data_IF_208603519054
#
_entry.id   IF_208603519054
#
_cell.length_a   1.000
_cell.length_b   1.000
_cell.length_c   1.000
_cell.angle_alpha   90.00
_cell.angle_beta   90.00
_cell.angle_gamma   90.00
#
_symmetry.space_group_name_H-M   'P 1'
#
loop_
_entity.id
_entity.type
_entity.pdbx_description
1 polymer ?
#
# COMPACT_ATOMS: atom_id res chain seq x y z
N UNK A 1 3.43 1.02 4.97
CA UNK A 1 4.69 1.17 5.86
C UNK A 1 5.70 0.30 4.63
N UNK A 2 7.18 1.15 4.33
CA UNK A 2 7.05 0.74 2.61
C UNK A 2 8.69 0.38 2.59
N UNK A 3 8.56 -0.12 1.32
CA UNK A 3 9.81 -1.01 0.97
C UNK A 3 10.83 1.01 0.13
N UNK A 4 11.73 0.73 0.09
CA UNK A 4 12.77 1.33 -0.74
C UNK A 4 13.33 0.68 -1.69
N UNK A 5 12.86 0.49 -3.21
CA UNK A 5 13.09 -0.29 -4.13
C UNK A 5 14.12 0.16 -5.26
N UNK A 6 13.98 1.37 -5.07
CA UNK A 6 14.71 1.93 -6.69
C UNK A 6 16.05 2.20 -6.28
N UNK A 7 16.84 1.94 -4.69
CA UNK A 7 18.41 2.24 -4.96
C UNK A 7 18.97 0.97 -4.34
N UNK A 8 18.39 -0.43 -3.69
CA UNK A 8 19.07 -1.08 -3.25
C UNK A 8 19.36 -2.41 -3.92
N UNK A 9 21.00 -2.79 -4.17
CA UNK A 9 21.21 -3.80 -4.82
C UNK A 9 21.09 -5.29 -4.64
N UNK A 10 20.91 -5.99 -5.22
CA UNK A 10 20.01 -7.91 -5.14
C UNK A 10 20.55 -8.18 -4.11
N UNK A 11 22.15 -7.77 -3.33
CA UNK A 11 22.45 -8.73 -2.43
C UNK A 11 21.76 -7.96 -1.00
N UNK A 12 21.77 -6.63 -1.17
CA UNK A 12 21.42 -5.76 0.29
C UNK A 12 19.48 -6.40 0.39
N UNK A 13 19.17 -6.25 -1.44
CA UNK A 13 17.32 -7.42 -0.96
C UNK A 13 17.50 -8.71 -0.40
N UNK A 14 18.45 -8.98 -1.05
CA UNK A 14 18.17 -10.31 -0.75
C UNK A 14 18.49 -10.64 0.98
N UNK A 15 19.71 -9.95 1.69
CA UNK A 15 19.56 -10.09 3.05
C UNK A 15 18.25 -9.26 3.80
N UNK A 16 17.99 -8.10 3.31
CA UNK A 16 16.79 -7.35 3.96
C UNK A 16 15.32 -8.49 3.34
N UNK A 17 15.03 -9.09 2.48
CA UNK A 17 13.62 -9.50 2.61
C UNK A 17 14.00 -11.30 2.00
N UNK A 18 15.46 -11.67 2.19
CA UNK A 18 15.38 -13.18 1.79
C UNK A 18 15.11 -13.90 2.86
N UNK A 19 13.94 -15.47 2.90
CA UNK A 19 14.14 -16.01 3.44
C UNK A 19 14.69 -17.53 3.02
N UNK A 20 14.91 -18.34 4.30
CA UNK A 20 15.52 -19.84 3.57
C UNK A 20 14.76 -20.34 3.42
N UNK A 21 14.39 -20.64 2.06
CA UNK A 21 13.18 -21.72 1.64
C UNK A 21 14.18 -22.81 0.54
N UNK A 22 13.37 -23.78 0.99
CA UNK A 22 14.36 -25.17 0.17
C UNK A 22 16.24 -25.22 0.35
N UNK A 23 16.40 -24.80 1.33
CA UNK A 23 17.68 -24.91 1.74
C UNK A 23 18.34 -23.87 1.20
N UNK A 24 17.86 -22.43 0.30
CA UNK A 24 18.58 -21.31 -0.09
C UNK A 24 18.29 -20.43 0.25
N UNK A 25 18.74 -19.23 0.37
CA UNK A 25 17.96 -17.86 0.73
C UNK A 25 17.69 -17.39 -0.22
N UNK A 26 16.07 -17.06 -0.20
CA UNK A 26 15.46 -16.85 -1.57
C UNK A 26 14.57 -15.07 -1.37
N UNK A 27 14.38 -14.69 -2.06
CA UNK A 27 13.30 -13.84 -1.63
C UNK A 27 12.00 -14.26 -2.03
N UNK A 28 11.07 -14.82 -1.32
CA UNK A 28 9.67 -15.18 -1.53
C UNK A 28 9.15 -14.34 -1.08
N UNK A 29 7.58 -13.86 -1.28
CA UNK A 29 6.25 -13.04 -0.84
C UNK A 29 5.31 -13.22 -1.24
N UNK A 30 4.32 -12.98 -0.62
CA UNK A 30 2.82 -13.41 -0.96
C UNK A 30 2.03 -12.29 -1.71
N UNK A 31 1.28 -12.57 -1.91
CA UNK A 31 -0.21 -11.74 -2.80
C UNK A 31 -1.69 -12.47 -2.77
N UNK A 32 -2.55 -11.13 -2.51
CA UNK A 32 -3.66 -11.62 -2.23
C UNK A 32 -4.48 -11.03 -3.02
N UNK A 33 -5.84 -11.22 -3.67
CA UNK A 33 -6.63 -11.45 -4.69
C UNK A 33 -7.86 -11.60 -4.85
N UNK A 34 -9.06 -11.60 -5.65
CA UNK A 34 -9.57 -12.33 -5.70
C UNK A 34 -10.28 -11.96 -7.14
N UNK A 35 -9.16 -12.11 -8.16
CA UNK A 35 -9.76 -12.59 -9.57
C UNK A 35 -10.47 -13.73 -10.06
N UNK A 36 -10.77 -13.31 -11.01
CA UNK A 36 -11.64 -14.55 -11.90
C UNK A 36 -10.77 -16.31 -11.21
N UNK A 37 -11.73 -16.48 -10.53
CA UNK A 37 -12.15 -18.07 -9.80
C UNK A 37 -11.98 -19.21 -10.38
N UNK A 38 -10.69 -20.27 -10.56
CA UNK A 38 -10.73 -21.52 -10.56
C UNK A 38 -9.61 -21.81 -10.21
N UNK A 39 -10.21 -23.53 -9.72
CA UNK A 39 -8.99 -24.65 -9.60
C UNK A 39 -9.12 -25.69 -10.72
N UNK A 40 -7.73 -25.81 -10.88
CA UNK A 40 -7.59 -26.61 -12.34
C UNK A 40 -8.25 -26.51 -13.50
N UNK A 41 -9.26 -27.66 -13.76
CA UNK A 41 -10.09 -27.68 -14.63
C UNK A 41 -11.30 -26.84 -14.49
N UNK A 42 -11.84 -26.32 -13.31
CA UNK A 42 -13.14 -25.81 -12.84
C UNK A 42 -12.81 -24.08 -12.76
N UNK A 43 -13.75 -23.52 -13.33
CA UNK A 43 -14.41 -22.09 -13.12
C UNK A 43 -15.46 -21.97 -12.71
N UNK A 44 -15.10 -21.23 -11.04
CA UNK A 44 -16.16 -20.97 -10.37
C UNK A 44 -17.04 -19.76 -11.11
N UNK A 45 -16.66 -19.06 -11.86
CA UNK A 45 -17.17 -18.13 -13.04
C UNK A 45 -17.50 -16.89 -11.47
N UNK A 46 -17.02 -16.69 -10.58
CA UNK A 46 -16.58 -15.69 -9.67
C UNK A 46 -15.78 -14.75 -9.94
N UNK A 47 -15.61 -12.98 -9.84
CA UNK A 47 -14.77 -12.44 -9.81
C UNK A 47 -15.04 -11.72 -8.81
N UNK A 48 -14.15 -10.84 -7.84
CA UNK A 48 -14.04 -9.91 -7.04
C UNK A 48 -14.78 -10.10 -5.44
N UNK A 49 -15.36 -11.45 -5.17
CA UNK A 49 -15.83 -12.13 -4.36
C UNK A 49 -15.30 -12.16 -3.04
N UNK A 50 -15.48 -11.72 -1.92
CA UNK A 50 -14.60 -11.78 -1.18
C UNK A 50 -14.21 -13.01 -0.25
N UNK A 51 -15.44 -14.00 -0.45
CA UNK A 51 -15.30 -15.12 0.18
C UNK A 51 -14.73 -16.08 -0.50
N UNK A 52 -13.79 -15.69 -2.05
CA UNK A 52 -13.26 -16.50 -2.84
C UNK A 52 -11.44 -15.69 -2.56
N UNK A 53 -11.10 -14.74 -2.32
CA UNK A 53 -10.44 -14.05 -2.09
C UNK A 53 -9.11 -15.07 -1.49
N UNK A 54 -7.90 -15.42 -2.26
CA UNK A 54 -7.13 -16.48 -2.21
C UNK A 54 -5.72 -15.81 -2.57
N UNK A 55 -4.98 -16.14 -1.70
CA UNK A 55 -3.23 -16.16 -1.88
C UNK A 55 -2.24 -16.89 -2.52
N UNK A 56 -1.46 -15.90 -3.04
CA UNK A 56 -0.41 -16.76 -3.69
C UNK A 56 1.04 -16.29 -2.95
N UNK A 57 1.66 -17.41 -3.20
CA UNK A 57 3.65 -17.77 -3.01
C UNK A 57 4.05 -17.37 -4.24
N UNK A 58 4.91 -16.16 -3.74
CA UNK A 58 5.67 -16.25 -5.42
C UNK A 58 6.88 -16.08 -5.18
N UNK A 59 7.97 -16.31 -5.84
CA UNK A 59 9.64 -15.89 -5.43
C UNK A 59 9.47 -14.75 -7.04
N UNK A 60 10.56 -14.07 -6.28
CA UNK A 60 10.86 -12.48 -6.74
C UNK A 60 12.21 -12.76 -7.10
N UNK A 61 12.26 -12.29 -8.79
CA UNK A 61 13.89 -11.92 -8.94
C UNK A 61 13.68 -10.67 -8.77
N UNK A 62 15.13 -10.15 -8.01
CA UNK A 62 14.83 -8.79 -7.77
C UNK A 62 15.76 -7.89 -8.83
N UNK A 63 16.52 -8.22 -10.01
CA UNK A 63 16.91 -7.96 -11.16
C UNK A 63 16.20 -7.42 -12.09
N UNK A 64 15.46 -7.85 -12.46
CA UNK A 64 14.36 -7.85 -13.24
C UNK A 64 12.45 -7.57 -12.76
N UNK A 65 12.43 -7.58 -11.63
CA UNK A 65 10.95 -7.92 -10.53
C UNK A 65 10.29 -8.47 -11.09
N UNK A 66 10.35 -9.97 -11.80
CA UNK A 66 9.61 -10.63 -11.90
C UNK A 66 9.11 -11.61 -10.96
N UNK A 67 7.43 -11.89 -10.56
CA UNK A 67 7.64 -12.64 -9.44
C UNK A 67 6.71 -13.62 -9.69
N UNK A 68 7.32 -14.93 -9.84
CA UNK A 68 7.14 -16.65 -10.10
C UNK A 68 5.76 -16.79 -9.33
N UNK A 69 4.69 -17.44 -9.55
CA UNK A 69 3.45 -17.83 -8.42
C UNK A 69 3.91 -19.19 -8.40
N UNK A 70 4.68 -19.97 -8.95
CA UNK A 70 4.78 -21.37 -9.01
C UNK A 70 5.86 -21.70 -8.15
N UNK A 71 5.81 -21.34 -6.59
CA UNK A 71 7.12 -21.87 -6.02
C UNK A 71 6.23 -22.64 -4.68
N UNK A 72 7.29 -23.24 -4.96
CA UNK A 72 7.13 -24.32 -3.30
C UNK A 72 6.02 -25.68 -3.68
N UNK A 73 5.49 -25.70 -4.71
CA UNK A 73 4.09 -26.20 -4.89
C UNK A 73 2.64 -25.48 -4.45
N UNK A 74 2.59 -24.59 -3.82
CA UNK A 74 1.98 -23.77 -3.50
C UNK A 74 1.48 -22.87 -4.60
N UNK A 75 0.52 -23.73 -5.68
CA UNK A 75 0.48 -22.55 -6.84
C UNK A 75 -0.78 -22.26 -7.19
N UNK A 76 -0.73 -21.09 -7.28
CA UNK A 76 -1.85 -19.83 -7.72
C UNK A 76 -1.50 -18.76 -8.66
N UNK A 77 -1.80 -18.49 -9.49
CA UNK A 77 -1.53 -18.03 -10.82
C UNK A 77 -2.41 -16.93 -10.75
N UNK A 78 -2.05 -15.74 -11.36
CA UNK A 78 -2.93 -14.01 -11.32
C UNK A 78 -3.76 -14.40 -12.34
N UNK A 79 -5.06 -13.71 -12.64
CA UNK A 79 -5.91 -13.90 -13.39
C UNK A 79 -6.46 -12.33 -13.51
N UNK A 80 -7.35 -12.77 -14.75
CA UNK A 80 -8.18 -11.17 -14.82
C UNK A 80 -9.25 -10.85 -13.56
N UNK A 81 -9.02 -9.63 -13.16
CA UNK A 81 -9.36 -8.80 -12.06
C UNK A 81 -8.58 -8.99 -10.49
N UNK A 82 -7.20 -9.63 -10.64
CA UNK A 82 -6.32 -9.26 -9.52
C UNK A 82 -5.48 -8.26 -9.88
N UNK A 83 -5.44 -7.31 -11.14
CA UNK A 83 -5.17 -5.98 -11.20
C UNK A 83 -5.09 -5.27 -10.02
N UNK A 84 -4.29 -4.81 -9.72
CA UNK A 84 -4.37 -3.44 -8.31
C UNK A 84 -3.89 -4.68 -6.98
N UNK A 85 -4.08 -5.93 -7.05
CA UNK A 85 -3.49 -6.20 -5.79
C UNK A 85 -2.12 -6.22 -5.31
N UNK A 86 -2.30 -6.16 -3.97
CA UNK A 86 -0.89 -6.28 -3.40
C UNK A 86 0.47 -7.28 -3.67
N UNK A 87 1.48 -7.01 -4.12
CA UNK A 87 2.89 -7.83 -3.25
C UNK A 87 3.15 -7.63 -2.34
N UNK A 88 3.72 -8.78 -0.90
CA UNK A 88 4.33 -7.99 0.13
C UNK A 88 5.08 -8.75 0.30
N UNK A 89 6.31 -8.71 0.68
CA UNK A 89 7.67 -9.18 1.13
C UNK A 89 7.68 -8.91 2.73
N UNK A 90 8.79 -9.62 3.62
CA UNK A 90 9.07 -9.79 5.12
C UNK A 90 9.84 -8.61 5.25
N UNK A 91 10.28 -7.99 5.76
CA UNK A 91 11.65 -6.76 6.20
C UNK A 91 12.25 -7.64 7.62
N UNK A 92 13.04 -7.85 7.22
CA UNK A 92 13.98 -9.45 8.24
C UNK A 92 14.37 -8.31 9.31
N UNK A 93 14.81 -6.89 9.03
CA UNK A 93 15.51 -5.88 10.18
C UNK A 93 14.49 -5.14 10.39
N UNK A 94 13.43 -4.87 9.99
CA UNK A 94 11.81 -4.37 11.08
C UNK A 94 10.69 -5.27 11.44
N UNK A 95 11.23 -6.65 10.90
CA UNK A 95 10.59 -7.86 11.34
C UNK A 95 9.09 -7.53 11.00
N UNK A 96 8.40 -7.05 10.11
CA UNK A 96 7.19 -6.98 9.79
C UNK A 96 6.98 -7.10 8.04
N UNK A 97 5.60 -7.09 7.49
CA UNK A 97 5.84 -7.47 6.06
C UNK A 97 5.07 -6.04 5.87
N UNK A 98 5.66 -5.63 4.03
CA UNK A 98 5.78 -4.48 3.94
C UNK A 98 5.31 -4.58 2.66
N UNK A 99 5.02 -3.69 1.91
CA UNK A 99 4.22 -3.22 0.15
C UNK A 99 5.30 -3.39 -0.49
N UNK A 100 5.42 -4.04 -1.59
CA UNK A 100 6.60 -4.12 -2.84
C UNK A 100 5.71 -3.07 -3.68
N UNK A 101 4.23 -3.62 -4.49
CA UNK A 101 4.19 -2.93 -5.26
C UNK A 101 2.50 -3.75 -5.42
N UNK A 102 1.97 -2.79 -6.45
CA UNK A 102 0.73 -3.61 -6.82
C UNK A 102 0.53 -4.28 -8.52
N UNK A 103 0.12 -5.47 -8.57
CA UNK A 103 -0.14 -6.42 -9.94
C UNK A 103 -0.47 -5.50 -10.94
N UNK A 104 0.00 -5.02 -12.03
CA UNK A 104 -0.55 -4.41 -13.17
C UNK A 104 -0.60 -5.76 -14.31
N UNK A 105 0.00 -6.72 -14.13
CA UNK A 105 -0.84 -7.73 -15.47
C UNK A 105 0.48 -9.09 -14.70
N UNK A 106 0.18 -10.19 -16.31
CA UNK A 106 0.97 -10.87 -16.36
C UNK A 106 1.98 -11.26 -18.11
N UNK A 107 2.89 -11.65 -17.75
CA UNK A 107 3.70 -12.29 -18.94
C UNK A 107 3.55 -13.55 -19.03
N UNK A 108 3.69 -14.08 -20.38
CA UNK A 108 3.71 -15.39 -20.88
C UNK A 108 4.53 -15.66 -22.00
N UNK A 109 5.58 -16.68 -22.17
CA UNK A 109 6.20 -17.00 -22.77
C UNK A 109 6.08 -18.44 -22.96
N UNK A 110 6.29 -18.90 -23.95
CA UNK A 110 6.14 -20.56 -24.30
C UNK A 110 6.84 -21.61 -23.28
N UNK A 111 7.44 -20.64 -22.01
CA UNK A 111 8.09 -21.78 -21.53
C UNK A 111 7.73 -21.52 -19.56
N UNK A 112 7.66 -20.14 -19.66
CA UNK A 112 7.60 -19.63 -18.08
C UNK A 112 6.24 -18.66 -18.24
N UNK A 113 5.41 -18.51 -16.94
CA UNK A 113 4.67 -17.22 -16.98
C UNK A 113 5.11 -16.43 -15.86
N UNK A 114 5.31 -15.23 -15.59
CA UNK A 114 5.26 -14.36 -14.11
C UNK A 114 4.66 -13.00 -14.62
N UNK A 115 3.90 -12.89 -13.08
CA UNK A 115 3.82 -11.44 -12.56
C UNK A 115 4.76 -10.53 -12.83
N UNK A 116 4.10 -9.21 -13.20
CA UNK A 116 4.68 -7.73 -12.81
C UNK A 116 3.65 -6.98 -12.36
N UNK A 117 4.83 -5.83 -11.78
CA UNK A 117 3.89 -4.94 -10.64
C UNK A 117 4.34 -3.84 -11.05
N UNK A 118 3.49 -2.67 -10.83
CA UNK A 118 4.03 -1.54 -10.37
C UNK A 118 4.77 -1.50 -8.74
N UNK A 119 5.92 -1.02 -8.73
CA UNK A 119 6.76 -0.65 -7.56
C UNK A 119 5.67 0.40 -6.69
N UNK A 120 5.82 -0.25 -5.31
CA UNK A 120 5.47 1.08 -4.11
C UNK A 120 6.29 2.32 -4.48
N UNK A 121 5.82 3.32 -4.94
CA UNK A 121 6.23 4.68 -5.36
C UNK A 121 6.08 5.93 -3.91
N UNK A 122 6.67 6.00 -2.60
CA UNK A 122 6.85 6.22 -1.73
C UNK A 122 6.50 7.99 -1.77
N UNK A 123 7.05 9.04 -3.25
CA UNK A 123 6.71 10.23 -3.56
C UNK A 123 5.60 10.54 -3.58
N UNK A 124 4.97 9.65 -4.47
CA UNK A 124 3.60 9.55 -5.34
C UNK A 124 2.37 9.38 -4.21
N UNK A 125 2.97 8.65 -3.00
CA UNK A 125 1.76 8.49 -1.60
C UNK A 125 1.96 9.48 -1.05
N UNK A 126 3.25 10.11 -0.63
CA UNK A 126 3.52 11.52 -0.21
C UNK A 126 2.94 12.61 -0.49
N UNK A 127 2.89 12.76 -1.83
CA UNK A 127 2.34 13.96 -2.74
C UNK A 127 0.72 13.67 -1.83
N UNK A 128 0.20 12.57 -2.37
CA UNK A 128 -1.07 12.29 -2.18
C UNK A 128 -1.52 12.55 -0.76
N UNK A 129 -1.31 12.12 0.43
CA UNK A 129 -1.34 12.48 1.65
C UNK A 129 -1.28 13.81 1.94
N UNK A 130 -0.35 14.76 1.36
CA UNK A 130 -0.14 16.30 2.14
C UNK A 130 -0.99 16.72 0.93
N UNK A 131 -1.40 16.48 -0.18
CA UNK A 131 -2.94 17.14 -1.06
C UNK A 131 -3.97 17.16 -0.08
N UNK A 132 -4.14 16.32 1.04
CA UNK A 132 -5.38 16.25 1.88
C UNK A 132 -4.94 16.69 3.36
N UNK A 133 -4.47 17.19 3.62
CA UNK A 133 -3.40 17.35 4.61
C UNK A 133 -3.77 18.62 5.23
N UNK A 134 -3.68 19.62 6.18
CA UNK A 134 -3.38 20.60 6.92
C UNK A 134 -2.91 20.70 8.32
N UNK A 135 -1.65 20.87 8.29
CA UNK A 135 -1.07 20.78 9.48
C UNK A 135 -1.17 21.96 10.28
N UNK A 136 -1.67 21.66 12.11
CA UNK A 136 -2.24 22.68 12.80
C UNK A 136 -1.38 22.31 13.94
N UNK A 137 -0.56 23.30 14.42
CA UNK A 137 0.23 23.43 15.32
C UNK A 137 -0.54 24.39 16.66
N UNK A 138 -0.43 23.50 18.12
CA UNK A 138 -1.08 24.38 19.05
C UNK A 138 -0.79 24.41 20.22
N UNK A 139 0.66 23.86 20.30
CA UNK A 139 2.21 24.31 21.40
C UNK A 139 0.98 24.49 22.81
N UNK A 140 0.42 23.36 22.78
CA UNK A 140 -0.32 23.52 24.42
C UNK A 140 -1.94 24.42 24.71
N UNK A 141 -1.33 25.30 23.37
CA UNK A 141 -3.13 26.01 23.71
C UNK A 141 -4.19 26.04 22.88
N UNK A 142 -5.31 26.29 23.37
CA UNK A 142 -6.66 25.96 22.97
C UNK A 142 -6.39 26.95 21.50
N UNK A 143 -7.28 25.87 20.78
CA UNK A 143 -7.82 25.96 19.14
C UNK A 143 -9.46 25.96 19.38
N UNK A 144 -10.04 26.91 19.07
CA UNK A 144 -11.37 27.25 18.55
C UNK A 144 -11.53 26.87 17.56
N UNK A 145 -12.76 25.74 16.74
CA UNK A 145 -12.89 25.72 15.23
C UNK A 145 -14.26 25.29 15.24
N UNK A 146 -14.80 26.21 14.06
CA UNK A 146 -15.64 25.95 13.37
C UNK A 146 -15.80 25.52 12.26
N UNK A 147 -16.79 25.97 11.52
CA UNK A 147 -17.16 24.82 10.18
C UNK A 147 -16.20 25.69 8.62
N UNK A 148 -15.89 26.68 8.79
CA UNK A 148 -14.80 27.72 8.19
C UNK A 148 -13.72 27.67 8.33
N UNK A 149 -13.24 28.20 10.13
CA UNK A 149 -12.24 28.81 10.09
C UNK A 149 -11.61 28.00 11.43
N UNK A 150 -9.93 27.70 11.66
CA UNK A 150 -9.61 27.46 12.93
C UNK A 150 -8.94 29.08 13.72
N UNK A 151 -8.73 29.22 15.21
CA UNK A 151 -8.51 30.35 15.73
C UNK A 151 -7.47 29.77 17.18
N UNK A 152 -5.99 30.11 16.77
CA UNK A 152 -5.05 29.91 18.17
C UNK A 152 -4.66 30.90 18.47
N UNK A 153 -4.10 31.62 19.65
CA UNK A 153 -4.14 32.71 19.87
C UNK A 153 -4.69 34.11 19.19
N UNK A 154 -5.63 34.20 19.14
CA UNK A 154 -6.58 35.71 18.20
C UNK A 154 -6.16 35.08 16.88
N UNK A 155 -5.33 34.57 16.05
CA UNK A 155 -4.75 33.97 14.89
C UNK A 155 -5.59 33.16 14.36
N UNK A 156 -6.97 34.08 13.27
CA UNK A 156 -7.92 33.26 12.58
C UNK A 156 -7.03 32.38 11.04
N UNK A 157 -7.18 31.49 11.06
CA UNK A 157 -6.81 30.74 9.68
C UNK A 157 -7.63 30.31 8.90
N UNK A 158 -7.95 30.28 7.91
CA UNK A 158 -8.90 29.19 7.16
C UNK A 158 -8.53 27.68 7.35
N UNK A 159 -10.22 27.10 7.01
CA UNK A 159 -9.44 25.48 7.02
C UNK A 159 -9.51 25.37 5.29
N UNK A 160 -8.58 25.28 4.96
CA UNK A 160 -8.04 24.61 3.53
C UNK A 160 -8.52 23.56 2.77
N UNK A 161 -8.95 23.91 1.40
CA UNK A 161 -9.48 23.11 0.83
C UNK A 161 -8.56 22.76 -0.24
N UNK A 162 -8.84 21.26 -0.91
CA UNK A 162 -7.92 20.66 -2.28
C UNK A 162 -8.32 21.74 -3.05
N UNK A 163 -7.37 21.92 -4.67
CA UNK A 163 -7.89 22.32 -5.66
C UNK A 163 -9.01 22.04 -5.81
N UNK A 164 -9.34 21.19 -5.89
CA UNK A 164 -10.58 20.39 -6.19
C UNK A 164 -12.25 20.19 -5.50
N UNK A 165 -11.98 21.20 -4.37
CA UNK A 165 -12.86 22.09 -3.01
C UNK A 165 -13.43 20.87 -1.92
N UNK A 166 -12.09 19.62 -2.11
CA UNK A 166 -12.26 18.75 -1.04
C UNK A 166 -11.81 19.19 -0.37
N UNK A 167 -12.44 18.37 1.44
CA UNK A 167 -12.14 18.95 2.83
C UNK A 167 -10.39 18.42 2.59
N UNK A 168 -9.47 18.85 4.02
CA UNK A 168 -8.65 18.00 4.22
C UNK A 168 -8.92 17.68 5.58
N UNK A 169 -7.75 16.77 5.63
CA UNK A 169 -7.29 16.39 7.54
C UNK A 169 -6.83 17.41 8.26
N UNK A 170 -6.90 17.80 9.55
CA UNK A 170 -6.56 18.78 10.47
C UNK A 170 -5.64 17.84 11.12
N UNK A 171 -4.21 17.59 10.96
CA UNK A 171 -3.11 17.08 11.67
C UNK A 171 -2.68 18.09 12.72
N UNK A 172 -2.32 17.88 13.76
CA UNK A 172 -2.65 18.76 15.25
C UNK A 172 -1.12 18.05 15.61
N UNK A 173 -0.63 18.89 16.20
CA UNK A 173 0.94 18.71 16.90
C UNK A 173 0.93 19.69 18.24
N UNK A 174 1.71 19.29 19.09
CA UNK A 174 2.62 20.49 19.87
C UNK A 174 1.33 20.68 20.73
N UNK A 175 0.46 19.41 21.35
CA UNK A 175 -0.64 19.17 22.37
C UNK A 175 -1.59 20.53 22.50
N UNK A 176 -2.38 20.02 23.28
CA UNK A 176 -3.41 21.76 23.87
C UNK A 176 -4.61 20.80 24.20
N UNK A 177 -5.96 22.02 23.85
CA UNK A 177 -6.98 21.72 23.50
C UNK A 177 -7.69 22.28 22.44
N UNK A 178 -9.19 21.39 22.39
CA UNK A 178 -9.85 21.63 20.87
C UNK A 178 -11.55 22.27 21.45
N UNK A 179 -12.03 23.05 21.08
CA UNK A 179 -13.31 23.61 21.23
C UNK A 179 -14.33 23.81 20.20
N UNK A 180 -14.63 22.91 19.67
CA UNK A 180 -15.75 22.74 18.45
C UNK A 180 -16.91 23.71 19.03
N UNK A 181 -16.97 25.05 17.89
CA UNK A 181 -17.96 26.06 18.28
C UNK A 181 -19.38 25.53 17.06
N UNK A 182 -20.04 24.78 17.67
CA UNK A 182 -21.61 24.76 17.19
C UNK A 182 -21.94 26.07 16.37
N UNK A 183 -21.71 26.06 14.99
CA UNK A 183 -22.32 26.93 13.98
C UNK A 183 -24.26 26.27 14.41
N UNK A 184 -25.01 27.29 14.60
CA UNK A 184 -26.56 28.14 14.62
C UNK A 184 -26.73 26.88 13.33
N UNK A 185 -27.70 25.63 14.02
CA UNK A 185 -28.54 24.97 12.90
C UNK A 185 -29.06 26.13 12.31
N UNK A 186 -29.13 26.49 10.97
CA UNK A 186 -29.70 27.37 10.04
C UNK A 186 -30.23 26.12 9.52
#
# INVERSE_FOLDING_TARGET
MLISTYQQQPSEALERYGIEFNGKKQIIGFRVGAGATGVTSYGVGQTYNPLLRSASMFQLNWNNMYASNNTGGFYNEVTGGDSGSGFYLYDNQKKKWVILGTLTGKVFSSKDTWAFFARYDQNTVDILKNTFTQEVNLNGQKMTVNNKNIAINDKITAIELTKSNKNKDLKFHGGGSLSVLSSPIT
#
